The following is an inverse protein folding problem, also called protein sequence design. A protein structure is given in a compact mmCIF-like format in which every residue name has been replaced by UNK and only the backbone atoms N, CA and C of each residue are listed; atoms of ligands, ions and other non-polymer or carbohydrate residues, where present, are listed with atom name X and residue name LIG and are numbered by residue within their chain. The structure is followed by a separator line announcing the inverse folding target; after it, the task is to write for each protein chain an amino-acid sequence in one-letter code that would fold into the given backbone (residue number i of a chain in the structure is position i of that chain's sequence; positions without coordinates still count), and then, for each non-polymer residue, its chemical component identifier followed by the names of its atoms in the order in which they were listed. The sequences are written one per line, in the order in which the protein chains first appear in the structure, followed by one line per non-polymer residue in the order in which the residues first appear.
data_IF_976228142676
#
_entry.id   IF_976228142676
#
_cell.length_a   1.000
_cell.length_b   1.000
_cell.length_c   1.000
_cell.angle_alpha   90.00
_cell.angle_beta   90.00
_cell.angle_gamma   90.00
#
_symmetry.space_group_name_H-M   'P 1'
#
loop_
_entity.id
_entity.type
_entity.pdbx_description
1 polymer ?
#
# COMPACT_ATOMS: atom_id res chain seq x y z
N UNK A 1 22.52 7.06 9.75
CA UNK A 1 21.90 6.39 10.42
C UNK A 1 20.21 5.90 10.39
N UNK A 2 19.30 6.61 10.30
CA UNK A 2 18.18 5.74 9.86
C UNK A 2 18.03 6.27 8.77
N UNK A 3 18.84 6.58 7.34
CA UNK A 3 18.31 6.80 6.18
C UNK A 3 18.61 5.04 5.60
N UNK A 4 19.17 4.49 6.25
CA UNK A 4 19.77 2.91 5.61
C UNK A 4 17.89 1.85 5.86
N UNK A 5 17.44 2.57 7.12
CA UNK A 5 16.64 1.62 7.82
C UNK A 5 14.96 2.23 6.89
N UNK A 6 15.12 3.25 6.76
CA UNK A 6 14.00 3.92 6.14
C UNK A 6 13.80 3.59 4.08
N UNK A 7 15.22 3.05 4.05
CA UNK A 7 14.50 2.76 2.60
C UNK A 7 13.99 1.72 2.65
N UNK A 8 14.92 0.53 3.68
CA UNK A 8 14.64 -0.69 3.79
C UNK A 8 12.19 -0.94 3.93
N UNK A 9 12.25 -0.05 4.81
CA UNK A 9 10.87 -0.02 5.46
C UNK A 9 9.92 0.44 4.41
N UNK A 10 10.78 1.53 3.51
CA UNK A 10 9.81 1.93 2.12
C UNK A 10 8.52 1.11 1.89
N UNK A 11 9.13 -0.15 1.24
CA UNK A 11 8.34 -0.86 0.38
C UNK A 11 7.16 -1.76 1.33
N UNK A 12 7.78 -1.87 2.86
CA UNK A 12 7.29 -2.57 3.72
C UNK A 12 5.97 -1.66 4.06
N UNK A 13 6.27 -0.46 4.29
CA UNK A 13 5.48 0.21 4.87
C UNK A 13 4.17 0.76 3.27
N UNK A 14 4.60 0.55 2.28
CA UNK A 14 3.61 0.84 1.19
C UNK A 14 2.82 -0.45 0.75
N UNK A 15 3.53 -1.68 1.55
CA UNK A 15 2.69 -2.99 1.10
C UNK A 15 1.45 -2.92 2.59
N UNK A 16 2.34 -2.44 3.70
CA UNK A 16 0.91 -2.43 5.09
C UNK A 16 -0.10 -1.23 4.30
N UNK A 17 -0.35 -0.23 3.66
CA UNK A 17 -1.22 1.01 3.21
C UNK A 17 -1.79 0.03 2.49
N UNK A 18 -1.26 -0.60 1.60
CA UNK A 18 -2.34 -1.62 0.77
C UNK A 18 -3.36 -2.61 1.63
N UNK A 19 -2.43 -3.30 2.62
CA UNK A 19 -3.20 -4.23 3.28
C UNK A 19 -4.69 -3.57 4.17
N UNK A 20 -4.27 -1.83 4.69
CA UNK A 20 -4.94 -1.25 5.57
C UNK A 20 -6.22 -1.06 3.90
N UNK A 21 -5.87 -0.88 3.22
CA UNK A 21 -6.85 -0.25 2.17
C UNK A 21 -8.01 -1.38 1.70
N UNK A 22 -7.15 -2.77 1.62
CA UNK A 22 -8.11 -3.91 1.71
C UNK A 22 -9.03 -4.06 2.80
N UNK A 23 -8.10 -3.52 4.02
CA UNK A 23 -9.37 -4.08 5.03
C UNK A 23 -10.29 -3.07 5.25
N UNK A 24 -10.00 -2.03 5.00
CA UNK A 24 -10.79 -0.37 5.00
C UNK A 24 -12.02 -0.86 3.56
N UNK A 25 -11.77 -1.45 2.47
CA UNK A 25 -12.60 -2.41 1.19
C UNK A 25 -13.61 -2.39 1.69
N UNK A 26 -12.97 -4.06 2.66
CA UNK A 26 -13.92 -5.12 3.52
C UNK A 26 -15.18 -4.21 4.10
N UNK A 27 -14.65 -3.66 4.91
CA UNK A 27 -15.88 -2.85 5.85
C UNK A 27 -16.22 -1.66 5.04
N UNK A 28 -15.83 -1.42 3.64
CA UNK A 28 -17.09 -0.37 3.07
C UNK A 28 -18.58 -0.34 3.02
N UNK A 29 -19.12 0.92 3.20
CA UNK A 29 -20.53 0.09 3.24
C UNK A 29 -21.07 0.33 1.53
N UNK A 30 -20.50 1.15 0.99
CA UNK A 30 -21.06 1.20 -0.74
C UNK A 30 -19.78 0.97 -1.58
N UNK A 31 -20.31 0.06 -2.87
CA UNK A 31 -19.65 0.03 -3.32
C UNK A 31 -18.71 0.76 -4.19
N UNK A 32 -18.67 2.07 -4.39
CA UNK A 32 -17.96 2.96 -4.67
C UNK A 32 -16.98 3.27 -3.82
N UNK A 33 -17.20 3.41 -2.65
CA UNK A 33 -16.33 3.14 -1.14
C UNK A 33 -15.52 2.38 -1.50
N UNK A 34 -15.69 1.04 -1.41
CA UNK A 34 -14.81 -0.24 -1.94
C UNK A 34 -14.21 -0.24 -2.87
N UNK A 35 -14.43 0.36 -4.11
CA UNK A 35 -13.91 0.25 -5.29
C UNK A 35 -12.66 1.09 -5.20
N UNK A 36 -12.94 2.33 -4.58
CA UNK A 36 -12.35 2.94 -4.59
C UNK A 36 -10.70 2.54 -3.77
N UNK A 37 -11.17 1.96 -2.82
CA UNK A 37 -10.36 1.47 -1.56
C UNK A 37 -9.28 0.39 -2.03
N UNK A 38 -9.99 -0.53 -3.26
CA UNK A 38 -8.95 -1.26 -3.84
C UNK A 38 -8.36 -0.82 -5.36
N UNK A 39 -8.63 0.03 -5.31
CA UNK A 39 -8.22 1.12 -6.60
C UNK A 39 -6.60 1.46 -5.44
N UNK A 40 -6.99 1.94 -4.66
CA UNK A 40 -5.90 2.41 -3.68
C UNK A 40 -4.90 1.29 -3.02
N UNK A 41 -5.46 0.32 -2.72
CA UNK A 41 -4.64 -0.83 -2.36
C UNK A 41 -3.56 -1.73 -3.49
N UNK A 42 -4.29 -1.67 -4.69
CA UNK A 42 -3.34 -1.98 -5.89
C UNK A 42 -2.01 -1.05 -6.35
N UNK A 43 -2.85 0.28 -6.04
CA UNK A 43 -1.60 1.31 -6.53
C UNK A 43 -0.42 1.41 -5.32
N UNK A 44 -0.69 1.16 -4.11
CA UNK A 44 0.30 1.00 -3.35
C UNK A 44 1.19 -0.37 -3.56
N UNK A 45 0.27 -1.15 -3.94
CA UNK A 45 1.22 -2.80 -4.42
C UNK A 45 2.34 -2.20 -5.42
N UNK A 46 1.90 -2.08 -6.52
CA UNK A 46 2.63 -1.11 -7.87
C UNK A 46 3.72 -0.30 -7.32
N UNK A 47 3.20 0.40 -6.51
CA UNK A 47 4.89 1.67 -5.78
C UNK A 47 5.19 0.51 -4.72
N UNK A 48 5.43 -0.14 -4.30
CA UNK A 48 6.23 -0.87 -3.36
C UNK A 48 7.10 -1.85 -4.21
N UNK A 49 6.78 -2.56 -5.19
CA UNK A 49 6.84 -3.37 -6.22
C UNK A 49 7.85 -2.14 -6.86
N UNK A 50 7.80 -1.17 -7.39
CA UNK A 50 9.13 -0.40 -7.88
C UNK A 50 9.52 0.10 -6.97
N UNK A 51 9.79 0.11 -5.48
CA UNK A 51 10.85 0.38 -5.00
C UNK A 51 11.85 -0.33 -4.48
N UNK A 52 10.77 -1.44 -4.76
CA UNK A 52 12.02 -2.92 -4.60
C UNK A 52 12.82 -2.87 -5.55
N UNK A 53 12.68 -3.46 -6.49
CA UNK A 53 12.62 -3.11 -7.85
C UNK A 53 14.07 -1.56 -8.26
N UNK A 54 13.65 -0.87 -7.79
CA UNK A 54 15.13 0.55 -7.65
C UNK A 54 16.33 -0.14 -6.97
N UNK A 55 16.20 -1.34 -6.29
CA UNK A 55 17.68 -1.46 -5.31
C UNK A 55 18.45 -1.62 -5.94
#
# INVERSE_FOLDING_TARGET
METSAQYRETSAQYREFAEECDRLAKQAKTDGERKTLEGMAEAWRRVAAEADNKR
#
